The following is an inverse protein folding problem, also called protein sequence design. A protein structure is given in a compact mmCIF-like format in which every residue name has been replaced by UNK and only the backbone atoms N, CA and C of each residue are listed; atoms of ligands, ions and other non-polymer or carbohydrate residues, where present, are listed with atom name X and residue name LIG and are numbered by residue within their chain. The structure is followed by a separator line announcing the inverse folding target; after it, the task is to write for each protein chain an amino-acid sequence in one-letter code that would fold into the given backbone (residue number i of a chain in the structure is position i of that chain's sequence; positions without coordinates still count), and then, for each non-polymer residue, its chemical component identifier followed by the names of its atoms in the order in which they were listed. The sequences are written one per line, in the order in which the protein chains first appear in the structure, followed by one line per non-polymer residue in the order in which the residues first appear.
data_IF_748234157545
#
_entry.id   IF_748234157545
#
_cell.length_a   1.000
_cell.length_b   1.000
_cell.length_c   1.000
_cell.angle_alpha   90.00
_cell.angle_beta   90.00
_cell.angle_gamma   90.00
#
_symmetry.space_group_name_H-M   'P 1'
#
loop_
_entity.id
_entity.type
_entity.pdbx_description
1 polymer ?
#
# COMPACT_ATOMS: atom_id res chain seq x y z
N UNK A 1 -4.64 15.18 14.51
CA UNK A 1 -4.66 14.28 13.29
C UNK A 1 -5.09 13.58 13.41
N UNK A 2 -5.57 12.15 13.29
CA UNK A 2 -5.72 10.93 13.87
C UNK A 2 -4.61 10.40 13.12
N UNK A 3 -3.98 9.74 14.14
CA UNK A 3 -2.86 8.65 13.89
C UNK A 3 -3.22 7.25 14.00
N UNK A 4 -2.62 7.00 12.79
CA UNK A 4 -3.15 5.20 12.13
C UNK A 4 -1.95 4.57 12.95
N UNK A 5 -2.03 3.37 13.43
CA UNK A 5 -1.02 2.72 13.77
C UNK A 5 -1.19 1.17 13.40
N UNK A 6 -0.06 1.02 12.80
CA UNK A 6 -0.19 -0.27 11.77
C UNK A 6 1.13 -1.30 12.11
N UNK A 7 0.84 -2.32 12.35
CA UNK A 7 2.11 -3.43 12.83
C UNK A 7 1.74 -4.33 11.70
N UNK A 8 2.92 -4.96 10.92
CA UNK A 8 3.68 -5.83 10.55
C UNK A 8 4.33 -7.03 11.14
N UNK A 9 4.10 -7.96 10.67
CA UNK A 9 5.10 -9.35 10.99
C UNK A 9 6.54 -9.96 10.32
N UNK A 10 7.03 -10.59 10.22
CA UNK A 10 8.12 -11.51 9.95
C UNK A 10 9.26 -10.45 8.36
N UNK A 11 9.28 -9.65 8.89
CA UNK A 11 10.32 -8.48 8.76
C UNK A 11 11.61 -9.37 9.07
N UNK A 12 13.04 -9.10 8.70
CA UNK A 12 13.90 -9.52 9.29
C UNK A 12 14.69 -8.33 10.59
N UNK A 13 15.32 -8.58 11.72
CA UNK A 13 15.70 -8.10 12.62
C UNK A 13 16.43 -6.89 11.90
N UNK A 14 16.56 -5.48 11.96
CA UNK A 14 17.42 -4.56 11.39
C UNK A 14 16.95 -4.15 10.16
N UNK A 15 15.83 -5.03 9.29
CA UNK A 15 15.83 -4.56 7.99
C UNK A 15 14.90 -3.06 7.88
N UNK A 16 14.94 -2.37 6.49
CA UNK A 16 14.34 -1.45 5.83
C UNK A 16 12.92 -1.32 5.80
N UNK A 17 12.12 -0.72 5.85
CA UNK A 17 10.24 -1.25 5.70
C UNK A 17 9.83 -0.16 5.27
N UNK A 18 9.44 -0.09 3.39
CA UNK A 18 8.99 0.89 3.04
C UNK A 18 7.61 0.50 3.28
N UNK A 19 6.44 2.45 3.32
CA UNK A 19 5.21 2.61 3.99
C UNK A 19 4.85 3.36 2.65
N UNK A 20 3.85 2.27 1.98
CA UNK A 20 3.17 2.67 1.01
C UNK A 20 1.41 3.07 1.30
N UNK A 21 1.02 3.96 0.55
CA UNK A 21 -0.50 4.09 1.19
C UNK A 21 -1.09 4.24 -0.60
N UNK A 22 -2.05 2.71 -0.08
CA UNK A 22 -3.14 2.59 -1.77
C UNK A 22 -3.80 4.09 -1.83
N UNK A 23 -4.10 4.63 -3.05
CA UNK A 23 -4.69 5.74 -2.75
C UNK A 23 -5.90 5.08 -3.98
N UNK A 24 -6.14 3.97 -4.74
CA UNK A 24 -7.42 3.67 -5.29
C UNK A 24 -7.56 2.00 -5.71
N UNK A 25 -8.37 1.29 -5.81
CA UNK A 25 -8.68 0.37 -6.25
C UNK A 25 -8.69 0.58 -8.60
N UNK A 26 -8.04 -0.42 -8.82
CA UNK A 26 -8.80 -0.63 -10.36
C UNK A 26 -9.01 -1.86 -10.51
N UNK A 27 -9.55 -2.50 -11.74
CA UNK A 27 -9.89 -3.91 -11.78
C UNK A 27 -9.33 -4.10 -13.61
N UNK A 28 -8.44 -5.54 -13.12
CA UNK A 28 -7.95 -5.72 -14.70
C UNK A 28 -9.05 -6.19 -16.13
N UNK A 29 -8.71 -5.56 -16.70
CA UNK A 29 -9.99 -6.15 -18.27
C UNK A 29 -9.60 -8.13 -18.21
N UNK A 30 -10.40 -8.14 -19.10
CA UNK A 30 -10.23 -10.09 -19.42
C UNK A 30 -9.10 -10.36 -20.10
N UNK A 31 -7.86 -9.75 -20.21
CA UNK A 31 -6.88 -10.25 -20.44
C UNK A 31 -5.74 -10.20 -19.25
N UNK A 32 -6.21 -9.60 -18.33
CA UNK A 32 -5.71 -9.35 -17.48
C UNK A 32 -4.76 -8.01 -17.12
N UNK A 33 -5.62 -7.06 -17.88
CA UNK A 33 -4.36 -5.74 -17.86
C UNK A 33 -5.05 -4.91 -17.13
N UNK A 34 -4.73 -4.27 -16.61
CA UNK A 34 -5.27 -3.02 -15.31
C UNK A 34 -4.78 -1.39 -16.05
N UNK A 35 -5.07 -0.73 -16.66
CA UNK A 35 -4.62 0.69 -16.92
C UNK A 35 -5.64 1.68 -16.00
N UNK A 36 -4.96 2.40 -15.07
CA UNK A 36 -5.69 3.80 -14.48
C UNK A 36 -4.51 4.71 -14.71
N UNK A 37 -5.44 6.23 -14.86
CA UNK A 37 -4.93 7.32 -14.87
C UNK A 37 -5.38 8.12 -13.74
N UNK A 38 -4.66 8.88 -13.12
CA UNK A 38 -4.68 9.23 -11.87
C UNK A 38 -3.99 10.85 -11.89
N UNK A 39 -5.31 11.93 -11.62
CA UNK A 39 -4.67 13.18 -11.59
C UNK A 39 -3.79 13.48 -10.70
N UNK A 40 -2.95 14.84 -10.88
CA UNK A 40 -1.79 15.15 -9.46
C UNK A 40 -2.86 15.68 -8.46
N UNK A 41 -3.97 16.30 -8.82
CA UNK A 41 -4.85 16.41 -7.76
C UNK A 41 -5.35 15.62 -6.80
N UNK A 42 -5.89 14.02 -7.15
CA UNK A 42 -6.05 12.90 -6.80
C UNK A 42 -5.61 12.37 -5.58
N UNK A 43 -4.29 12.84 -5.49
CA UNK A 43 -3.38 12.43 -4.26
C UNK A 43 -4.08 13.14 -3.00
N UNK A 44 -4.34 12.47 -2.08
CA UNK A 44 -5.03 12.90 -1.10
C UNK A 44 -4.26 11.93 0.63
N UNK A 45 -4.62 13.22 1.74
CA UNK A 45 -5.00 12.51 3.01
C UNK A 45 -6.19 11.76 2.79
N UNK A 46 -6.47 10.36 2.42
CA UNK A 46 -7.78 9.88 2.21
C UNK A 46 -7.32 8.28 2.04
N UNK A 47 -6.31 7.49 2.52
CA UNK A 47 -5.75 6.24 2.54
C UNK A 47 -7.33 5.17 2.05
N UNK A 48 -6.98 4.32 1.14
CA UNK A 48 -7.98 3.28 1.24
C UNK A 48 -7.01 2.09 1.94
N UNK A 49 -6.00 2.06 2.23
CA UNK A 49 -5.20 1.06 3.18
C UNK A 49 -3.76 1.10 2.89
N UNK A 50 -2.93 0.60 3.63
CA UNK A 50 -1.43 0.86 4.12
C UNK A 50 -0.86 -0.27 3.65
N UNK A 51 0.55 -0.82 2.98
CA UNK A 51 0.87 -1.59 2.82
C UNK A 51 2.42 -1.24 2.93
N UNK A 52 2.59 -2.23 3.83
CA UNK A 52 4.57 -2.43 4.29
C UNK A 52 5.23 -3.54 3.17
N UNK A 53 6.46 -3.19 2.81
CA UNK A 53 7.32 -3.68 2.08
C UNK A 53 8.41 -3.78 2.47
N UNK A 54 8.98 -4.87 2.64
CA UNK A 54 10.53 -5.28 3.35
C UNK A 54 11.58 -5.42 2.28
N UNK A 55 12.44 -4.89 2.15
CA UNK A 55 13.37 -4.57 1.00
C UNK A 55 14.17 -5.53 0.32
N UNK A 56 14.73 -6.58 1.79
CA UNK A 56 15.33 -7.64 1.91
C UNK A 56 14.98 -8.94 1.56
N UNK A 57 13.62 -8.81 2.53
CA UNK A 57 13.06 -10.14 2.86
C UNK A 57 11.96 -10.11 1.46
N UNK A 58 11.53 -9.17 0.63
CA UNK A 58 10.37 -9.23 -0.10
C UNK A 58 9.13 -9.63 0.48
N UNK A 59 9.07 -9.55 2.16
CA UNK A 59 7.76 -9.34 2.61
C UNK A 59 6.82 -8.53 2.32
N UNK A 60 5.54 -8.77 1.65
CA UNK A 60 4.46 -7.76 1.80
C UNK A 60 3.32 -7.99 2.86
N UNK A 61 3.16 -6.61 3.50
CA UNK A 61 1.73 -6.80 4.26
C UNK A 61 0.71 -5.84 4.24
N UNK A 62 -0.19 -6.33 3.93
CA UNK A 62 -1.51 -4.94 3.54
C UNK A 62 -2.56 -5.10 4.69
N UNK A 63 -2.61 -3.81 4.95
CA UNK A 63 -4.37 -3.56 6.01
C UNK A 63 -5.12 -2.97 5.63
N UNK A 64 -6.28 -3.41 4.68
CA UNK A 64 -7.29 -2.54 4.49
C UNK A 64 -8.33 -1.97 5.90
N UNK A 65 -8.18 -0.78 5.87
CA UNK A 65 -8.47 0.58 7.42
C UNK A 65 -10.36 0.76 6.91
N UNK A 66 -10.68 -0.35 6.18
CA UNK A 66 -12.57 -0.45 6.19
C UNK A 66 -13.15 -1.38 7.67
#
# INVERSE_FOLDING_TARGET
MPRYEIEGRAFLPGETIGVAILLRNAEADGHGEARVFLNAAELPSGCEGVVLFGYDSGTLYYEDPR
#
